data_IF_501667601959
#
_entry.id   IF_501667601959
#
_cell.length_a   1.000
_cell.length_b   1.000
_cell.length_c   1.000
_cell.angle_alpha   90.00
_cell.angle_beta   90.00
_cell.angle_gamma   90.00
#
_symmetry.space_group_name_H-M   'P 1'
#
loop_
_entity.id
_entity.type
_entity.pdbx_description
1 polymer ?
#
# COMPACT_ATOMS: atom_id res chain seq x y z
N UNK A 1 15.96 79.82 2.35
CA UNK A 1 15.98 78.07 3.35
C UNK A 1 17.32 78.29 3.94
N UNK A 2 17.04 78.33 5.52
CA UNK A 2 17.95 78.55 6.35
C UNK A 2 18.74 76.79 6.01
N UNK A 3 20.14 76.83 6.65
CA UNK A 3 20.89 75.95 6.14
C UNK A 3 20.72 75.06 7.36
N UNK A 4 20.20 75.78 8.61
CA UNK A 4 19.61 74.49 9.61
C UNK A 4 18.64 73.77 9.20
N UNK A 5 17.48 74.54 8.55
CA UNK A 5 16.14 73.91 7.33
C UNK A 5 16.73 72.80 6.52
N UNK A 6 17.95 72.60 5.90
CA UNK A 6 18.20 72.15 4.96
C UNK A 6 18.95 70.84 5.22
N UNK A 7 19.59 71.10 6.53
CA UNK A 7 20.60 69.66 7.66
C UNK A 7 19.45 69.33 8.12
N UNK A 8 18.05 69.67 8.60
CA UNK A 8 16.89 68.99 9.28
C UNK A 8 16.11 67.87 8.30
N UNK A 9 16.09 68.64 7.05
CA UNK A 9 15.34 68.10 5.62
C UNK A 9 15.87 66.87 5.13
N UNK A 10 17.95 66.90 4.82
CA UNK A 10 18.51 65.76 5.09
C UNK A 10 18.60 64.69 6.06
N UNK A 11 18.84 65.16 7.19
CA UNK A 11 18.48 64.05 8.40
C UNK A 11 17.50 63.39 8.70
N UNK A 12 15.64 63.75 8.48
CA UNK A 12 15.00 63.51 8.42
C UNK A 12 14.43 62.76 7.18
N UNK A 13 15.00 62.79 6.32
CA UNK A 13 14.98 62.07 4.91
C UNK A 13 15.73 60.67 5.25
N UNK A 14 16.63 60.73 5.77
CA UNK A 14 17.48 59.87 5.80
C UNK A 14 17.27 58.62 6.89
N UNK A 15 16.62 59.41 8.23
CA UNK A 15 15.93 58.43 9.27
C UNK A 15 15.21 57.62 8.95
N UNK A 16 14.36 58.69 7.87
CA UNK A 16 12.70 58.14 7.45
C UNK A 16 12.80 56.95 6.51
N UNK A 17 13.88 57.04 5.42
CA UNK A 17 14.60 55.92 4.50
C UNK A 17 14.88 54.87 5.34
N UNK A 18 15.66 54.70 6.54
CA UNK A 18 16.17 53.57 7.33
C UNK A 18 14.93 53.13 8.25
N UNK A 19 13.94 53.60 8.45
CA UNK A 19 13.16 53.18 9.20
C UNK A 19 12.06 52.14 8.60
N UNK A 20 11.89 53.00 6.97
CA UNK A 20 11.41 52.35 5.75
C UNK A 20 11.78 50.93 5.70
N UNK A 21 13.14 50.50 5.50
CA UNK A 21 14.08 49.55 4.68
C UNK A 21 13.61 48.61 5.94
N UNK A 22 14.03 48.77 7.13
CA UNK A 22 13.79 47.90 8.61
C UNK A 22 12.13 47.04 8.64
N UNK A 23 11.41 48.28 8.67
CA UNK A 23 9.82 47.87 8.43
C UNK A 23 9.83 47.04 7.12
N UNK A 24 10.30 47.34 5.72
CA UNK A 24 10.16 45.86 5.30
C UNK A 24 10.71 44.55 5.11
N UNK A 25 12.00 44.83 5.57
CA UNK A 25 13.10 43.69 6.07
C UNK A 25 12.20 42.81 6.85
N UNK A 26 11.72 43.45 8.48
CA UNK A 26 10.87 42.64 8.84
C UNK A 26 9.30 42.09 8.13
N UNK A 27 8.94 42.37 7.79
CA UNK A 27 7.84 41.65 6.63
C UNK A 27 8.13 40.81 6.04
N UNK A 28 9.35 40.98 5.33
CA UNK A 28 10.19 39.96 4.14
C UNK A 28 10.06 38.57 4.91
N UNK A 29 11.14 39.03 6.14
CA UNK A 29 11.47 37.65 7.08
C UNK A 29 10.15 37.30 7.77
N UNK A 30 8.91 37.65 8.09
CA UNK A 30 8.11 37.51 8.79
C UNK A 30 7.20 36.29 7.62
N UNK A 31 7.15 37.01 6.49
CA UNK A 31 6.54 36.32 5.11
C UNK A 31 7.44 35.01 4.63
N UNK A 32 8.93 35.09 4.86
CA UNK A 32 9.87 34.04 4.93
C UNK A 32 9.69 33.03 5.46
N UNK A 33 9.32 33.30 7.06
CA UNK A 33 9.10 32.25 8.44
C UNK A 33 8.01 31.43 8.03
N UNK A 34 6.56 32.27 7.66
CA UNK A 34 5.62 31.58 7.04
C UNK A 34 5.72 30.58 6.15
N UNK A 35 6.28 31.04 4.97
CA UNK A 35 6.89 30.07 3.86
C UNK A 35 7.41 29.40 4.43
N UNK A 36 8.36 29.22 5.29
CA UNK A 36 8.92 28.02 5.84
C UNK A 36 8.17 26.95 6.68
N UNK A 37 7.08 27.14 7.70
CA UNK A 37 6.40 26.86 8.15
C UNK A 37 5.14 25.94 7.28
N UNK A 38 4.69 26.48 6.26
CA UNK A 38 3.85 26.10 4.94
C UNK A 38 4.36 24.76 4.48
N UNK A 39 5.52 25.13 4.30
CA UNK A 39 6.83 24.04 4.01
C UNK A 39 6.63 23.20 4.63
N UNK A 40 7.03 22.99 5.49
CA UNK A 40 7.08 22.45 6.94
C UNK A 40 5.84 21.44 7.01
N UNK A 41 4.71 22.10 7.09
CA UNK A 41 3.21 21.21 7.35
C UNK A 41 3.06 20.62 5.82
N UNK A 42 3.26 20.72 4.67
CA UNK A 42 3.10 20.11 3.58
C UNK A 42 3.72 18.78 3.82
N UNK A 43 5.71 18.93 3.87
CA UNK A 43 6.45 18.02 4.15
C UNK A 43 5.94 16.89 4.88
N UNK A 44 5.79 17.66 5.92
CA UNK A 44 4.83 16.39 7.59
C UNK A 44 3.63 15.54 6.42
N UNK A 45 2.86 16.39 5.95
CA UNK A 45 1.59 15.58 5.02
C UNK A 45 2.00 15.08 3.63
N UNK A 46 2.71 14.67 3.22
CA UNK A 46 3.59 14.32 2.62
C UNK A 46 3.93 13.41 3.26
N UNK A 47 4.84 13.22 3.78
CA UNK A 47 5.47 12.34 4.32
C UNK A 47 4.15 11.02 5.63
N UNK A 48 3.38 11.83 5.94
CA UNK A 48 2.07 10.76 6.69
C UNK A 48 1.60 10.24 5.63
N UNK A 49 0.88 11.01 4.19
CA UNK A 49 0.35 10.50 3.33
C UNK A 49 1.14 8.88 2.66
N UNK A 50 2.62 9.37 2.27
CA UNK A 50 3.51 8.54 2.10
C UNK A 50 3.72 7.10 2.92
N UNK A 51 3.69 7.74 4.07
CA UNK A 51 3.45 5.92 5.37
C UNK A 51 2.65 5.51 5.03
N UNK A 52 1.45 5.90 5.05
CA UNK A 52 -0.17 5.13 5.06
C UNK A 52 -0.04 4.40 3.48
N UNK A 53 0.76 5.27 2.48
CA UNK A 53 0.59 4.59 1.27
C UNK A 53 1.57 3.18 1.28
N UNK A 54 2.58 3.42 2.03
CA UNK A 54 3.41 2.01 2.04
C UNK A 54 2.81 0.68 2.92
N UNK A 55 2.01 1.36 4.01
CA UNK A 55 1.26 0.38 5.35
C UNK A 55 0.19 -0.23 4.43
N UNK A 56 -0.75 0.63 3.53
CA UNK A 56 -1.25 0.08 2.73
C UNK A 56 -0.90 -1.07 1.47
N UNK A 57 0.56 -0.89 0.61
CA UNK A 57 0.77 -1.49 -0.70
C UNK A 57 1.34 -2.96 -0.07
N UNK A 58 2.06 -2.78 1.27
CA UNK A 58 2.62 -3.64 2.15
C UNK A 58 0.87 -4.63 2.49
N UNK A 59 0.09 -4.46 3.30
CA UNK A 59 -1.63 -5.17 3.55
C UNK A 59 -1.89 -5.54 1.98
N UNK A 60 -1.64 -4.92 1.11
CA UNK A 60 -2.03 -5.60 -0.14
C UNK A 60 -1.29 -6.44 -1.23
N UNK A 61 0.02 -6.47 -1.06
CA UNK A 61 1.09 -7.80 -0.87
C UNK A 61 0.84 -8.84 0.10
N UNK A 62 0.42 -8.77 1.18
CA UNK A 62 0.21 -9.20 1.99
C UNK A 62 -1.18 -10.45 1.87
N UNK A 63 -2.30 -9.55 1.73
CA UNK A 63 -3.57 -10.11 1.21
C UNK A 63 -3.61 -11.04 0.00
N UNK A 64 -2.38 -10.53 -1.40
CA UNK A 64 -2.22 -11.30 -2.20
C UNK A 64 -2.18 -12.61 -2.17
N UNK A 65 -0.84 -12.64 -1.41
CA UNK A 65 0.01 -13.92 -0.61
C UNK A 65 -0.95 -14.96 -0.44
N UNK A 66 -2.14 -14.28 0.63
CA UNK A 66 -2.71 -15.04 1.37
C UNK A 66 -4.00 -15.62 0.47
N UNK A 67 -4.21 -15.16 -0.40
CA UNK A 67 -5.18 -15.57 -1.21
C UNK A 67 -4.50 -16.51 -2.09
N UNK A 68 -3.41 -16.43 -3.01
CA UNK A 68 -2.60 -17.24 -3.76
C UNK A 68 -2.36 -18.49 -3.06
N UNK A 69 -2.33 -18.54 -1.89
CA UNK A 69 -2.02 -19.66 -1.02
C UNK A 69 -3.72 -20.20 -0.94
N UNK A 70 -4.89 -19.62 -0.48
CA UNK A 70 -5.68 -20.40 -0.58
C UNK A 70 -6.12 -21.17 -1.58
N UNK A 71 -6.04 -19.96 -2.60
CA UNK A 71 -6.14 -20.67 -4.39
C UNK A 71 -5.60 -22.02 -4.83
N UNK A 72 -4.41 -21.79 -3.84
CA UNK A 72 -3.71 -23.18 -4.33
C UNK A 72 -4.03 -24.40 -3.42
N UNK A 73 -4.37 -24.19 -2.16
CA UNK A 73 -5.43 -24.99 -1.82
C UNK A 73 -6.54 -25.95 -2.33
N UNK A 74 -7.24 -25.00 -2.84
CA UNK A 74 -8.63 -25.08 -3.41
C UNK A 74 -8.25 -25.89 -4.71
N UNK A 75 -7.19 -25.38 -5.46
CA UNK A 75 -7.01 -26.01 -6.35
C UNK A 75 -6.41 -27.67 -6.88
N UNK A 76 -5.89 -27.73 -5.33
CA UNK A 76 -5.36 -28.99 -5.00
C UNK A 76 -6.27 -29.93 -4.32
N UNK A 77 -7.29 -29.40 -3.59
CA UNK A 77 -8.67 -29.93 -3.63
C UNK A 77 -9.50 -30.90 -4.53
N UNK A 78 -9.56 -29.67 -5.49
CA UNK A 78 -10.51 -29.97 -6.52
C UNK A 78 -9.69 -30.72 -7.13
N UNK A 79 -8.61 -30.93 -7.79
CA UNK A 79 -7.75 -32.04 -8.15
C UNK A 79 -8.11 -33.40 -7.57
N UNK A 80 -7.87 -33.42 -6.76
CA UNK A 80 -7.68 -34.63 -5.97
C UNK A 80 -9.70 -35.19 -5.80
N UNK A 81 -10.70 -34.14 -5.82
CA UNK A 81 -11.96 -34.40 -5.70
C UNK A 81 -12.51 -35.01 -7.08
N UNK A 82 -11.79 -34.61 -8.16
CA UNK A 82 -11.88 -35.19 -9.79
C UNK A 82 -10.90 -36.55 -9.85
N UNK A 83 -10.37 -36.99 -8.90
CA UNK A 83 -9.44 -38.56 -9.33
C UNK A 83 -10.33 -39.21 -8.45
N UNK A 84 -11.20 -38.61 -7.34
CA UNK A 84 -12.02 -39.32 -6.58
C UNK A 84 -13.32 -39.72 -7.24
N UNK A 85 -14.05 -39.20 -8.09
CA UNK A 85 -15.11 -38.74 -8.53
C UNK A 85 -14.76 -40.37 -10.40
N UNK A 86 -13.79 -40.04 -10.93
CA UNK A 86 -12.90 -40.99 -11.92
C UNK A 86 -13.00 -42.30 -11.53
N UNK A 87 -12.22 -42.71 -10.69
CA UNK A 87 -11.84 -43.40 -9.76
C UNK A 87 -13.75 -44.00 -9.59
N UNK A 88 -14.60 -43.70 -8.84
CA UNK A 88 -15.97 -43.96 -8.74
C UNK A 88 -17.04 -44.28 -9.60
N UNK A 89 -16.26 -43.40 -10.66
CA UNK A 89 -17.06 -43.61 -12.31
C UNK A 89 -16.77 -45.36 -12.92
N UNK A 90 -15.39 -45.11 -12.86
CA UNK A 90 -14.84 -46.35 -13.23
C UNK A 90 -15.38 -47.64 -12.52
N UNK A 91 -15.26 -48.11 -10.91
CA UNK A 91 -16.30 -48.69 -10.20
C UNK A 91 -17.24 -49.01 -10.85
N UNK A 92 -18.41 -48.13 -10.76
CA UNK A 92 -19.33 -48.30 -11.01
C UNK A 92 -19.83 -48.75 -12.51
N UNK A 93 -19.00 -48.34 -13.20
CA UNK A 93 -18.75 -49.30 -14.74
C UNK A 93 -18.57 -50.53 -15.04
N UNK A 94 -17.94 -51.01 -14.31
CA UNK A 94 -17.30 -52.51 -13.32
C UNK A 94 -18.62 -52.92 -13.02
N UNK A 95 -19.33 -52.90 -12.62
CA UNK A 95 -20.24 -53.36 -11.51
C UNK A 95 -21.05 -53.51 -12.50
N UNK A 96 -21.75 -52.40 -13.28
CA UNK A 96 -22.50 -52.75 -15.06
C UNK A 96 -22.46 -53.65 -15.73
N UNK A 97 -21.29 -53.71 -16.15
CA UNK A 97 -20.61 -54.58 -16.91
C UNK A 97 -20.49 -55.46 -16.76
N UNK A 98 -20.16 -56.39 -15.96
CA UNK A 98 -19.82 -57.64 -14.90
C UNK A 98 -20.71 -57.40 -13.60
N UNK A 99 -22.22 -57.79 -13.53
CA UNK A 99 -23.02 -57.90 -11.97
C UNK A 99 -22.64 -59.20 -12.01
N UNK A 100 -21.62 -59.14 -10.91
CA UNK A 100 -20.94 -60.16 -9.88
C UNK A 100 -19.60 -60.44 -9.22
N UNK A 101 -19.28 -59.19 -10.16
CA UNK A 101 -17.73 -58.72 -9.74
C UNK A 101 -17.50 -59.00 -8.01
N UNK A 102 -16.80 -59.40 -7.47
CA UNK A 102 -16.56 -59.24 -6.25
C UNK A 102 -15.93 -58.16 -5.71
N UNK A 103 -16.43 -57.62 -4.57
CA UNK A 103 -15.56 -56.22 -4.06
C UNK A 103 -14.19 -55.67 -4.46
N UNK A 104 -13.17 -57.16 -3.90
CA UNK A 104 -12.48 -57.22 -3.74
C UNK A 104 -11.63 -57.35 -4.79
N UNK A 105 -11.93 -57.54 -5.99
CA UNK A 105 -11.52 -57.77 -7.66
C UNK A 105 -11.52 -55.90 -8.21
N UNK A 106 -11.94 -55.09 -7.49
CA UNK A 106 -12.03 -53.60 -7.88
C UNK A 106 -10.88 -52.74 -7.65
N UNK A 107 -10.47 -52.22 -8.50
CA UNK A 107 -9.37 -51.61 -8.52
C UNK A 107 -9.33 -50.40 -6.68
N UNK A 108 -8.59 -50.47 -6.39
CA UNK A 108 -8.75 -50.06 -4.37
C UNK A 108 -8.41 -48.61 -4.99
N UNK A 109 -9.50 -47.99 -3.81
CA UNK A 109 -10.06 -46.44 -3.95
C UNK A 109 -8.98 -46.12 -3.91
N UNK A 110 -8.51 -44.44 -4.33
CA UNK A 110 -7.64 -44.25 -3.91
C UNK A 110 -6.93 -43.71 -2.74
N UNK A 111 -6.31 -43.64 -2.05
CA UNK A 111 -5.90 -43.15 -0.78
C UNK A 111 -5.40 -41.61 -0.84
N UNK A 112 -6.08 -40.67 0.38
CA UNK A 112 -6.02 -39.66 0.23
C UNK A 112 -4.40 -39.73 0.24
N UNK A 113 -4.19 -38.25 -0.73
CA UNK A 113 -2.82 -37.82 -0.40
C UNK A 113 -1.96 -37.38 0.56
N UNK A 114 -0.75 -37.42 0.93
CA UNK A 114 -0.38 -36.54 1.89
C UNK A 114 -0.16 -34.77 1.36
N UNK A 115 -0.56 -33.89 2.13
CA UNK A 115 -0.54 -32.64 1.47
C UNK A 115 0.72 -32.24 1.52
N UNK A 116 1.92 -32.90 2.64
CA UNK A 116 2.95 -32.47 2.96
C UNK A 116 4.35 -33.03 2.33
N UNK A 117 4.01 -34.15 1.14
CA UNK A 117 4.65 -35.40 0.89
C UNK A 117 5.22 -34.26 -0.74
N UNK A 118 6.47 -33.77 -1.02
CA UNK A 118 6.63 -33.60 -1.85
C UNK A 118 6.64 -33.57 -3.34
#
# INVERSE_FOLDING_TARGET
MDAAQLWTLILGSSVVGGIATKTLDWIRDARAGHLERRRAEVDKAIGERDKARAERDAAVIDLAAERAARDADVRWWERWARILEEALALARRRFIDAPGTDPDELDPYPSRPSRDKP
#
